data_IF_792526203837
#
_entry.id   IF_792526203837
#
_cell.length_a   1.000
_cell.length_b   1.000
_cell.length_c   1.000
_cell.angle_alpha   90.00
_cell.angle_beta   90.00
_cell.angle_gamma   90.00
#
_symmetry.space_group_name_H-M   'P 1'
#
loop_
_entity.id
_entity.type
_entity.pdbx_description
1 polymer ?
#
# COMPACT_ATOMS: atom_id res chain seq x y z
N UNK A 1 10.07 -4.66 -7.96
CA UNK A 1 11.03 -3.66 -9.21
C UNK A 1 10.20 -4.07 -10.58
N UNK A 2 9.94 -5.30 -11.20
CA UNK A 2 9.18 -4.89 -12.19
C UNK A 2 7.90 -3.86 -12.23
N UNK A 3 6.68 -4.26 -11.59
CA UNK A 3 5.90 -3.70 -10.81
C UNK A 3 6.23 -2.46 -11.28
N UNK A 4 6.86 -2.10 -10.07
CA UNK A 4 7.47 -0.64 -10.12
C UNK A 4 7.85 -0.02 -11.52
N UNK A 5 8.56 -0.67 -12.35
CA UNK A 5 9.26 -0.21 -13.42
C UNK A 5 8.29 0.03 -14.48
N UNK A 6 7.11 -1.18 -14.57
CA UNK A 6 5.91 -0.85 -15.44
C UNK A 6 4.56 -0.30 -15.28
N UNK A 7 4.68 0.05 -13.80
CA UNK A 7 3.97 0.97 -13.10
C UNK A 7 3.97 2.75 -13.27
N UNK A 8 5.84 2.72 -13.47
CA UNK A 8 6.18 4.31 -13.85
C UNK A 8 5.57 4.62 -15.17
N UNK A 9 6.20 3.63 -16.38
CA UNK A 9 5.91 4.23 -17.66
C UNK A 9 4.23 3.82 -17.89
N UNK A 10 3.48 3.28 -17.29
CA UNK A 10 2.12 3.12 -17.51
C UNK A 10 1.57 4.23 -16.85
N UNK A 11 2.08 4.95 -15.75
CA UNK A 11 1.39 6.15 -14.86
C UNK A 11 0.65 6.66 -15.73
N UNK A 12 1.17 7.56 -16.58
CA UNK A 12 0.59 8.62 -17.48
C UNK A 12 -0.89 8.11 -18.28
N UNK A 13 -0.36 6.75 -19.07
CA UNK A 13 -1.74 6.23 -19.86
C UNK A 13 -2.81 5.81 -18.82
N UNK A 14 -2.42 5.34 -18.50
CA UNK A 14 -3.51 4.84 -17.10
C UNK A 14 -4.28 6.08 -17.04
N UNK A 15 -3.83 7.06 -16.31
CA UNK A 15 -4.46 8.88 -15.70
C UNK A 15 -5.36 9.01 -16.87
N UNK A 16 -4.65 9.65 -18.25
CA UNK A 16 -5.53 9.34 -19.04
C UNK A 16 -6.91 8.77 -19.52
N UNK A 17 -6.20 7.48 -19.36
CA UNK A 17 -7.56 6.37 -19.34
C UNK A 17 -9.08 6.15 -18.23
N UNK A 18 -8.21 6.78 -17.12
CA UNK A 18 -9.44 7.28 -16.07
C UNK A 18 -10.11 8.70 -16.22
N UNK A 19 -9.72 9.36 -16.98
CA UNK A 19 -9.97 10.79 -17.19
C UNK A 19 -10.08 11.72 -16.80
N UNK A 20 -8.24 11.56 -15.98
CA UNK A 20 -8.03 12.42 -15.21
C UNK A 20 -7.52 13.89 -15.85
N UNK A 21 -8.73 15.08 -15.15
CA UNK A 21 -8.60 16.51 -15.62
C UNK A 21 -7.54 17.63 -15.74
N UNK A 22 -6.68 17.77 -16.72
CA UNK A 22 -5.56 18.15 -17.29
C UNK A 22 -5.07 19.25 -15.87
N UNK A 23 -6.02 19.87 -15.70
CA UNK A 23 -5.63 20.61 -14.37
C UNK A 23 -4.78 20.34 -13.31
N UNK A 24 -5.01 18.63 -12.89
CA UNK A 24 -4.15 18.58 -11.84
C UNK A 24 -3.66 17.30 -12.31
N UNK A 25 -3.72 16.72 -13.44
CA UNK A 25 -2.78 15.56 -14.36
C UNK A 25 -1.15 15.63 -13.85
N UNK A 26 -0.42 17.01 -14.05
CA UNK A 26 0.97 17.08 -13.28
C UNK A 26 1.19 17.03 -12.04
N UNK A 27 0.14 16.94 -10.98
CA UNK A 27 0.20 17.20 -9.50
C UNK A 27 0.04 15.45 -9.07
N UNK A 28 -0.92 14.91 -10.06
CA UNK A 28 -1.45 13.47 -9.76
C UNK A 28 -0.47 12.30 -10.26
N UNK A 29 0.44 12.50 -11.25
CA UNK A 29 1.40 11.92 -11.87
C UNK A 29 2.35 11.74 -11.16
N UNK A 30 2.92 13.07 -10.73
CA UNK A 30 3.87 12.93 -9.79
C UNK A 30 3.77 12.11 -8.35
N UNK A 31 2.54 12.50 -7.75
CA UNK A 31 2.03 11.94 -6.45
C UNK A 31 1.75 10.18 -6.86
N UNK A 32 1.12 9.58 -8.05
CA UNK A 32 1.25 8.56 -8.33
C UNK A 32 2.82 7.77 -8.46
N UNK A 33 3.53 8.36 -9.36
CA UNK A 33 4.87 8.31 -9.49
C UNK A 33 5.84 8.10 -8.15
N UNK A 34 5.48 8.58 -7.09
CA UNK A 34 6.70 8.40 -5.68
C UNK A 34 5.58 7.38 -5.49
N UNK A 35 4.11 7.17 -5.27
CA UNK A 35 3.45 6.05 -4.61
C UNK A 35 3.99 4.60 -5.62
N UNK A 36 4.15 4.63 -6.38
CA UNK A 36 4.52 3.28 -7.07
C UNK A 36 5.65 3.18 -6.42
N UNK A 37 6.93 4.16 -6.64
CA UNK A 37 8.39 3.65 -5.70
C UNK A 37 8.07 3.28 -4.47
N UNK A 38 7.11 3.56 -3.86
CA UNK A 38 6.65 3.13 -2.40
C UNK A 38 6.25 2.37 -2.44
N UNK A 39 5.51 1.35 -3.72
CA UNK A 39 5.15 0.02 -3.45
C UNK A 39 6.30 -1.25 -3.22
N UNK A 40 7.59 -0.99 -3.01
CA UNK A 40 8.67 -1.67 -2.37
C UNK A 40 8.77 -1.38 -1.16
N UNK A 41 8.85 -0.29 -0.47
CA UNK A 41 8.43 -0.56 1.20
C UNK A 41 7.36 -0.96 1.47
N UNK A 42 6.38 -1.01 0.58
CA UNK A 42 4.87 -1.72 1.06
C UNK A 42 5.01 -2.88 0.80
N UNK A 43 5.51 -3.78 0.31
CA UNK A 43 5.76 -5.44 0.01
C UNK A 43 6.85 -6.14 1.27
N UNK A 44 8.00 -4.83 1.59
CA UNK A 44 8.63 -5.55 2.44
C UNK A 44 7.79 -5.20 3.74
N UNK A 45 7.27 -4.46 3.91
CA UNK A 45 6.51 -4.34 5.37
C UNK A 45 5.34 -5.31 5.25
N UNK A 46 4.41 -5.87 4.41
CA UNK A 46 3.25 -6.65 4.32
C UNK A 46 4.04 -7.89 4.69
N UNK A 47 5.57 -8.40 4.00
CA UNK A 47 6.20 -9.71 4.09
C UNK A 47 6.66 -9.93 5.94
N UNK A 48 6.93 -8.46 6.14
CA UNK A 48 7.60 -8.69 7.72
C UNK A 48 6.27 -8.56 8.87
N UNK A 49 4.84 -7.93 8.43
CA UNK A 49 3.90 -8.07 9.66
C UNK A 49 3.03 -9.74 8.95
N UNK A 50 3.31 -10.25 7.61
CA UNK A 50 3.21 -11.74 7.45
C UNK A 50 3.94 -12.80 8.23
N UNK A 51 4.99 -12.48 8.34
CA UNK A 51 5.81 -13.14 9.39
C UNK A 51 5.83 -12.90 11.12
N UNK A 52 5.77 -12.00 11.56
CA UNK A 52 4.98 -11.86 12.96
C UNK A 52 3.81 -12.30 12.97
N UNK A 53 2.78 -12.28 12.31
CA UNK A 53 1.60 -12.62 12.30
C UNK A 53 1.78 -14.07 12.66
N UNK A 54 2.50 -15.38 11.71
CA UNK A 54 2.57 -16.22 11.64
C UNK A 54 3.02 -17.19 12.82
N UNK A 55 4.44 -16.16 13.26
CA UNK A 55 5.25 -16.24 14.90
C UNK A 55 3.79 -16.00 16.25
N UNK A 56 2.86 -15.66 15.57
CA UNK A 56 1.50 -15.60 16.69
C UNK A 56 1.55 -13.97 17.47
N UNK A 57 2.65 -13.06 16.63
CA UNK A 57 2.77 -11.83 17.31
C UNK A 57 2.20 -10.62 16.63
N UNK A 58 0.87 -10.49 16.80
CA UNK A 58 0.27 -9.58 15.98
C UNK A 58 0.28 -7.76 16.56
N UNK A 59 1.27 -7.87 17.30
CA UNK A 59 1.03 -6.82 18.90
C UNK A 59 2.55 -5.78 17.85
N UNK A 60 3.10 -6.59 17.54
CA UNK A 60 4.50 -5.53 16.83
C UNK A 60 4.44 -4.99 15.64
N UNK A 61 3.69 -5.96 14.47
CA UNK A 61 2.98 -5.08 13.36
C UNK A 61 2.35 -3.84 13.49
N UNK A 62 1.45 -3.89 14.58
CA UNK A 62 0.27 -3.10 15.08
C UNK A 62 0.90 -2.19 15.31
N UNK A 63 2.29 -2.06 16.41
CA UNK A 63 2.94 -1.06 16.92
C UNK A 63 3.53 -0.41 15.66
N UNK A 64 4.30 -0.82 14.92
CA UNK A 64 5.18 -0.38 13.77
C UNK A 64 3.60 0.27 12.28
N UNK A 65 2.96 0.12 12.35
CA UNK A 65 1.45 0.67 11.35
C UNK A 65 0.92 1.61 12.33
N UNK A 66 0.82 2.14 13.67
CA UNK A 66 0.52 3.27 14.63
C UNK A 66 1.52 3.52 14.55
N UNK A 67 2.99 3.45 14.77
CA UNK A 67 3.95 4.80 14.80
C UNK A 67 4.19 5.19 13.34
N UNK A 68 4.09 4.56 12.07
CA UNK A 68 4.02 5.00 10.86
C UNK A 68 2.97 6.51 10.86
N UNK A 69 1.76 5.57 10.96
CA UNK A 69 0.72 6.66 10.77
C UNK A 69 0.82 7.91 11.38
N UNK A 70 1.16 7.80 12.58
CA UNK A 70 1.81 8.89 13.22
C UNK A 70 2.78 9.94 12.65
N UNK A 71 3.79 9.43 12.07
CA UNK A 71 4.87 9.29 11.73
C UNK A 71 4.79 10.31 10.54
N UNK A 72 3.51 9.40 9.71
CA UNK A 72 3.08 10.07 8.31
C UNK A 72 2.40 11.44 8.13
N UNK A 73 1.70 11.35 9.44
CA UNK A 73 0.74 12.91 9.65
C UNK A 73 1.78 14.26 9.99
N UNK A 74 2.65 13.74 10.69
CA UNK A 74 3.51 14.98 11.26
C UNK A 74 4.20 15.24 10.18
N UNK A 75 4.73 14.23 9.45
CA UNK A 75 5.69 14.60 7.86
C UNK A 75 4.87 15.36 6.87
N UNK A 76 3.46 15.42 6.75
CA UNK A 76 2.37 15.59 6.09
C UNK A 76 2.45 17.23 6.75
N UNK A 77 2.10 17.50 7.56
CA UNK A 77 2.42 18.28 8.27
C UNK A 77 3.50 19.59 8.09
N UNK A 78 4.95 18.92 8.55
CA UNK A 78 5.50 19.89 8.12
C UNK A 78 6.18 19.87 6.50
N UNK A 79 6.15 18.94 5.56
CA UNK A 79 6.17 19.15 4.21
C UNK A 79 5.12 20.28 3.64
N UNK A 80 3.79 20.26 4.06
CA UNK A 80 2.70 21.04 3.56
C UNK A 80 2.92 22.31 4.04
N UNK A 81 2.82 22.73 5.15
CA UNK A 81 2.77 23.68 5.96
C UNK A 81 4.17 24.62 6.21
N UNK A 82 5.08 23.96 6.05
CA UNK A 82 6.23 24.53 6.45
C UNK A 82 7.31 24.60 5.08
N UNK A 83 7.05 23.29 4.64
CA UNK A 83 7.92 23.68 3.04
C UNK A 83 6.82 23.80 2.25
N UNK A 84 5.77 24.03 2.05
CA UNK A 84 4.55 24.53 0.93
C UNK A 84 5.10 23.89 -0.14
N UNK A 85 5.53 22.26 -0.21
CA UNK A 85 5.38 21.38 -1.21
C UNK A 85 4.11 21.07 -1.58
N UNK A 86 2.61 21.55 -1.36
CA UNK A 86 1.67 21.05 -1.51
C UNK A 86 1.71 18.99 -1.65
N UNK A 87 1.37 19.03 -2.94
CA UNK A 87 0.57 17.41 -3.29
C UNK A 87 1.92 16.77 -2.90
N UNK A 88 2.98 17.04 -3.96
CA UNK A 88 4.23 16.52 -3.68
C UNK A 88 4.68 16.09 -2.06
N UNK A 89 4.51 17.32 -1.44
CA UNK A 89 5.10 16.86 0.23
C UNK A 89 4.19 15.81 0.71
N UNK A 90 3.03 15.63 0.27
CA UNK A 90 2.02 14.47 0.87
C UNK A 90 2.71 13.54 0.48
N UNK A 91 2.82 13.06 -0.77
CA UNK A 91 3.55 11.95 -1.87
C UNK A 91 4.61 11.75 -0.94
N UNK A 92 6.06 12.70 -0.58
CA UNK A 92 7.27 12.29 -0.18
C UNK A 92 6.63 12.43 1.34
N UNK A 93 6.28 12.40 2.16
CA UNK A 93 5.58 12.16 3.56
C UNK A 93 5.76 10.43 3.68
N UNK A 94 4.25 10.52 2.76
CA UNK A 94 4.44 8.65 2.94
C UNK A 94 4.93 7.89 2.30
N UNK A 95 5.64 8.21 1.19
CA UNK A 95 7.12 7.34 1.10
C UNK A 95 7.76 6.96 2.28
N UNK A 96 8.64 8.28 2.73
CA UNK A 96 9.36 8.16 3.65
C UNK A 96 8.92 7.57 5.43
N UNK A 97 7.77 8.02 5.58
CA UNK A 97 6.60 7.36 6.48
C UNK A 97 6.87 5.43 6.38
N UNK A 98 6.42 5.05 5.28
CA UNK A 98 6.37 3.74 4.81
C UNK A 98 7.68 3.05 4.23
N UNK A 99 8.98 4.03 4.45
CA UNK A 99 10.41 3.71 4.08
C UNK A 99 11.13 3.37 5.61
N UNK A 100 10.45 4.15 6.58
CA UNK A 100 11.46 4.15 7.44
C UNK A 100 10.57 2.29 8.26
N UNK A 101 8.75 2.45 8.11
CA UNK A 101 8.16 1.35 8.97
C UNK A 101 9.06 0.43 8.54
N UNK A 102 8.99 0.28 7.42
CA UNK A 102 9.65 -1.03 6.45
C UNK A 102 10.65 -1.54 6.78
N UNK A 103 11.65 -0.50 7.22
CA UNK A 103 12.92 -0.81 7.49
C UNK A 103 13.14 -1.43 8.90
N UNK A 104 11.97 -0.39 10.06
CA UNK A 104 12.31 -1.29 10.93
C UNK A 104 11.53 -2.53 11.46
N UNK A 105 9.90 -2.73 10.70
CA UNK A 105 9.70 -3.98 10.68
C UNK A 105 10.45 -5.30 10.02
N UNK A 106 11.16 -4.99 8.63
CA UNK A 106 12.32 -6.22 8.49
C UNK A 106 13.39 -6.51 9.51
N UNK A 107 13.55 -5.41 10.19
CA UNK A 107 14.57 -5.06 11.29
C UNK A 107 14.50 -5.99 12.10
N UNK A 108 13.55 -5.80 12.88
CA UNK A 108 12.78 -6.58 14.23
C UNK A 108 12.04 -7.98 13.55
N UNK A 109 11.91 -8.23 12.13
CA UNK A 109 11.81 -9.39 11.72
C UNK A 109 13.24 -10.39 12.07
N UNK A 110 14.14 -9.69 11.56
CA UNK A 110 15.36 -10.06 11.23
C UNK A 110 16.16 -10.77 12.48
N UNK A 111 16.01 -9.56 13.59
CA UNK A 111 16.17 -9.80 15.47
C UNK A 111 15.34 -10.98 15.52
N UNK A 112 13.95 -10.99 15.09
CA UNK A 112 13.14 -12.56 15.72
C UNK A 112 13.53 -13.73 15.01
N UNK A 113 13.97 -13.75 13.96
CA UNK A 113 14.11 -15.01 13.67
C UNK A 113 15.88 -15.51 14.40
N UNK A 114 16.35 -14.57 14.20
CA UNK A 114 17.88 -15.00 14.99
C UNK A 114 17.81 -15.30 16.06
N UNK A 115 16.71 -15.36 17.26
CA UNK A 115 15.98 -15.77 18.25
C UNK A 115 15.80 -17.18 18.08
N UNK A 116 15.42 -17.53 17.27
CA UNK A 116 14.87 -19.09 16.61
C UNK A 116 15.80 -20.31 16.43
N UNK A 117 15.86 -20.68 17.60
CA UNK A 117 16.93 -22.20 17.13
C UNK A 117 16.42 -23.00 16.64
N UNK A 118 17.20 -22.76 15.01
CA UNK A 118 17.06 -23.81 13.75
C UNK A 118 17.54 -24.62 13.80
N UNK A 119 16.99 -25.84 14.37
CA UNK A 119 17.63 -27.48 14.38
C UNK A 119 18.26 -27.93 13.45
N UNK A 120 17.88 -27.68 12.11
CA UNK A 120 18.34 -28.00 10.85
C UNK A 120 18.54 -26.86 9.99
N UNK A 121 19.46 -26.42 9.11
CA UNK A 121 20.06 -25.49 7.51
C UNK A 121 18.61 -25.37 7.02
N UNK A 122 17.67 -24.38 6.94
CA UNK A 122 16.26 -24.29 5.85
C UNK A 122 17.25 -24.25 4.76
N UNK A 123 16.83 -24.80 3.58
CA UNK A 123 16.67 -24.98 2.32
C UNK A 123 16.34 -23.60 1.56
N UNK A 124 17.31 -22.74 1.10
CA UNK A 124 17.08 -21.52 0.30
C UNK A 124 15.88 -21.36 -0.46
N UNK A 125 15.20 -22.10 -1.11
CA UNK A 125 14.16 -22.45 -1.88
C UNK A 125 13.85 -24.18 -1.63
N UNK A 126 12.11 -24.08 -1.66
CA UNK A 126 11.36 -25.61 -1.58
C UNK A 126 10.41 -25.16 -2.72
N UNK A 127 10.49 -25.83 -3.95
CA UNK A 127 9.32 -25.94 -4.53
C UNK A 127 7.76 -26.76 -4.35
N UNK A 128 7.76 -27.15 -2.96
CA UNK A 128 7.03 -28.29 -2.31
C UNK A 128 6.24 -26.65 -1.26
N UNK A 129 6.73 -26.26 -1.10
CA UNK A 129 6.64 -24.77 -0.13
C UNK A 129 5.74 -23.79 -1.53
N UNK A 130 6.57 -23.27 -2.13
CA UNK A 130 6.25 -22.53 -2.81
C UNK A 130 4.94 -23.02 -4.07
N UNK A 131 4.67 -24.20 -3.85
CA UNK A 131 3.14 -24.81 -4.64
C UNK A 131 2.07 -24.51 -3.30
N UNK A 132 2.63 -24.98 -2.52
CA UNK A 132 1.48 -24.93 -1.13
C UNK A 132 1.15 -23.08 -1.09
N UNK A 133 1.79 -22.53 -1.05
CA UNK A 133 1.94 -20.67 -1.20
C UNK A 133 0.63 -20.66 -2.34
N UNK A 134 1.15 -21.10 -3.57
CA UNK A 134 1.01 -20.51 -5.02
C UNK A 134 -0.71 -20.91 -4.81
N UNK A 135 -1.06 -22.26 -4.66
CA UNK A 135 -2.28 -22.99 -4.33
C UNK A 135 -3.57 -22.28 -3.95
N UNK A 136 -3.41 -21.59 -2.51
CA UNK A 136 -3.98 -20.34 -2.12
C UNK A 136 -3.75 -18.60 -1.99
N UNK A 137 -2.52 -18.46 -2.74
CA UNK A 137 -2.09 -16.75 -3.20
C UNK A 137 -3.15 -16.76 -4.54
N UNK A 138 -3.45 -17.54 -5.61
CA UNK A 138 -3.26 -16.86 -6.88
C UNK A 138 -4.97 -17.00 -6.87
N UNK A 139 -6.01 -17.69 -6.56
CA UNK A 139 -7.48 -17.40 -6.29
C UNK A 139 -7.76 -16.42 -5.84
N UNK A 140 -6.75 -15.83 -4.09
CA UNK A 140 -6.59 -14.67 -3.57
C UNK A 140 -6.65 -13.49 -3.96
N UNK A 141 -5.33 -13.84 -5.46
CA UNK A 141 -5.66 -12.46 -5.95
C UNK A 141 -6.31 -12.23 -7.13
N UNK A 142 -6.98 -13.63 -7.59
CA UNK A 142 -7.85 -13.07 -8.69
C UNK A 142 -9.11 -12.49 -8.14
N UNK A 143 -9.14 -13.06 -6.93
CA UNK A 143 -10.45 -12.48 -6.38
C UNK A 143 -10.50 -11.33 -6.24
N UNK A 144 -9.48 -10.35 -5.07
CA UNK A 144 -8.71 -9.62 -5.01
C UNK A 144 -9.01 -8.59 -6.51
N UNK A 145 -7.96 -9.18 -7.77
CA UNK A 145 -8.38 -8.29 -8.67
C UNK A 145 -9.78 -7.85 -8.86
N UNK A 146 -10.92 -9.01 -9.87
CA UNK A 146 -11.88 -8.64 -10.12
C UNK A 146 -12.67 -7.54 -9.04
N UNK A 147 -12.40 -7.58 -7.93
CA UNK A 147 -12.78 -6.62 -7.06
C UNK A 147 -12.23 -5.60 -7.09
N UNK A 148 -11.25 -5.37 -7.60
CA UNK A 148 -10.30 -4.01 -8.18
C UNK A 148 -10.88 -3.39 -9.34
N UNK A 149 -10.91 -3.92 -10.28
CA UNK A 149 -11.33 -3.89 -11.69
C UNK A 149 -13.15 -3.26 -11.52
N UNK A 150 -13.58 -4.27 -10.90
CA UNK A 150 -15.09 -3.82 -10.79
C UNK A 150 -15.09 -2.34 -9.78
N UNK A 151 -14.28 -2.07 -9.14
CA UNK A 151 -14.03 -0.76 -8.21
C UNK A 151 -13.93 0.48 -9.40
N UNK A 152 -12.42 0.25 -10.28
CA UNK A 152 -12.18 1.35 -11.34
C UNK A 152 -13.48 1.24 -12.44
N UNK A 153 -14.21 0.32 -12.54
CA UNK A 153 -15.28 0.43 -13.79
C UNK A 153 -16.46 1.39 -12.96
N UNK A 154 -16.79 1.53 -11.65
CA UNK A 154 -17.62 2.35 -11.17
C UNK A 154 -17.23 3.59 -10.81
N UNK A 155 -16.22 3.47 -10.57
CA UNK A 155 -15.01 5.08 -10.78
C UNK A 155 -15.28 5.71 -11.61
N UNK A 156 -14.94 4.83 -12.68
CA UNK A 156 -15.44 5.69 -14.23
C UNK A 156 -16.32 6.12 -14.69
N UNK A 157 -17.52 5.43 -13.78
CA UNK A 157 -18.90 5.69 -14.64
C UNK A 157 -19.61 6.71 -13.22
N UNK A 158 -18.99 6.82 -12.07
CA UNK A 158 -18.96 8.19 -11.22
C UNK A 158 -18.35 9.65 -11.81
N UNK A 159 -16.92 9.06 -12.17
CA UNK A 159 -16.54 10.93 -12.90
C UNK A 159 -17.25 11.66 -13.71
N UNK A 160 -18.42 10.57 -14.55
CA UNK A 160 -19.46 10.67 -15.58
C UNK A 160 -20.08 12.05 -15.17
N UNK A 161 -20.20 11.81 -13.47
CA UNK A 161 -21.56 12.61 -12.97
C UNK A 161 -20.94 13.69 -12.69
N UNK A 162 -20.49 14.00 -12.59
CA UNK A 162 -19.81 15.46 -12.28
C UNK A 162 -18.87 15.19 -10.77
N UNK A 163 -17.99 16.50 -10.56
CA UNK A 163 -17.41 16.72 -8.88
C UNK A 163 -18.18 16.15 -7.74
N UNK A 164 -19.52 16.95 -7.93
CA UNK A 164 -20.55 17.16 -6.60
C UNK A 164 -20.64 15.40 -6.36
N UNK A 165 -20.87 14.57 -7.36
CA UNK A 165 -20.92 13.12 -7.50
C UNK A 165 -20.16 12.38 -6.80
N UNK A 166 -18.81 12.79 -7.33
CA UNK A 166 -17.52 11.67 -7.07
C UNK A 166 -17.01 12.17 -5.33
N UNK A 167 -17.54 13.49 -5.15
CA UNK A 167 -17.23 13.99 -3.26
C UNK A 167 -18.04 12.96 -2.50
N UNK A 168 -19.38 12.63 -2.76
CA UNK A 168 -20.70 12.24 -2.13
C UNK A 168 -20.51 10.76 -2.22
N UNK A 169 -19.82 10.42 -3.37
CA UNK A 169 -19.80 8.47 -3.52
C UNK A 169 -18.48 8.37 -2.59
N UNK A 170 -17.26 8.93 -2.68
CA UNK A 170 -16.28 8.79 -1.77
C UNK A 170 -16.46 8.89 -0.60
N UNK A 171 -17.07 9.80 -0.10
CA UNK A 171 -17.70 10.07 1.20
C UNK A 171 -18.38 8.84 1.94
N UNK A 172 -19.52 7.95 0.61
CA UNK A 172 -20.05 7.00 1.04
C UNK A 172 -18.54 5.54 0.87
N UNK A 173 -18.14 5.92 0.16
CA UNK A 173 -17.14 4.36 0.18
C UNK A 173 -16.47 4.50 1.64
N UNK A 174 -15.73 6.01 2.04
CA UNK A 174 -15.23 5.68 3.44
C UNK A 174 -16.02 5.57 4.36
N UNK A 175 -17.07 5.95 4.61
CA UNK A 175 -18.01 5.00 5.25
C UNK A 175 -18.05 3.89 5.56
N UNK A 176 -18.71 3.50 4.66
CA UNK A 176 -18.82 2.13 4.06
C UNK A 176 -17.08 0.78 4.67
N UNK A 177 -16.27 1.42 4.14
CA UNK A 177 -15.01 1.05 4.63
C UNK A 177 -14.86 0.97 6.22
N UNK A 178 -15.04 2.30 6.71
CA UNK A 178 -14.96 2.14 8.11
C UNK A 178 -16.07 1.19 8.95
N UNK A 179 -16.98 1.03 8.37
CA UNK A 179 -18.13 0.34 8.78
C UNK A 179 -17.97 -0.95 8.86
N UNK A 180 -17.27 -1.99 8.13
CA UNK A 180 -16.49 -3.14 7.35
C UNK A 180 -15.58 -3.61 8.18
N UNK A 181 -14.79 -2.04 8.55
CA UNK A 181 -13.39 -2.48 9.04
C UNK A 181 -13.30 -2.79 10.75
N UNK A 182 -14.34 -1.88 10.83
CA UNK A 182 -14.34 -2.24 12.29
C UNK A 182 -15.09 -3.63 12.45
N UNK A 183 -16.25 -4.23 11.57
CA UNK A 183 -16.95 -5.51 11.85
C UNK A 183 -16.08 -6.50 11.61
N UNK A 184 -14.89 -6.51 10.95
CA UNK A 184 -13.85 -7.92 10.44
C UNK A 184 -12.66 -7.58 11.29
N UNK A 185 -12.26 -6.81 12.27
CA UNK A 185 -11.51 -6.71 13.62
C UNK A 185 -11.74 -7.79 14.34
#
# INVERSE_FOLDING_TARGET
VVLTVVGTVLCEPILRMLGTPENIMEDTALYLAIYIWGLLFLFIYNISSGVFTSLGDSKTPLWFLIASSVGNIVLDAVFVIVFHWGVGGVAWATFLAQGVASACAFWAVLRRLKSIEIKEKPALFSGAMLRRISIVAIPSILQQSFVSVGNLCIQGLVNGFGSSAIAGYSAGVKLNTFAITSLTA
#
